data_IF_923018605023
#
_entry.id   IF_923018605023
#
_cell.length_a   1.000
_cell.length_b   1.000
_cell.length_c   1.000
_cell.angle_alpha   90.00
_cell.angle_beta   90.00
_cell.angle_gamma   90.00
#
_symmetry.space_group_name_H-M   'P 1'
#
loop_
_entity.id
_entity.type
_entity.pdbx_description
1 polymer ?
#
# COMPACT_ATOMS: atom_id res chain seq x y z
N UNK A 1 -44.79 62.04 5.50
CA UNK A 1 -45.71 62.06 4.48
C UNK A 1 -45.33 60.69 4.22
N UNK A 2 -45.80 59.66 4.23
CA UNK A 2 -47.21 58.84 3.53
C UNK A 2 -46.34 58.41 2.25
N UNK A 3 -46.63 57.33 2.05
CA UNK A 3 -47.35 56.35 2.96
C UNK A 3 -47.04 54.65 2.51
N UNK A 4 -47.09 53.75 3.05
CA UNK A 4 -47.90 52.21 2.81
C UNK A 4 -48.39 52.05 2.18
N UNK A 5 -48.51 50.49 1.22
CA UNK A 5 -49.66 49.80 0.47
C UNK A 5 -48.83 48.24 0.06
N UNK A 6 -49.10 47.51 0.99
CA UNK A 6 -50.25 46.56 1.33
C UNK A 6 -50.43 45.19 0.09
N UNK A 7 -50.76 44.03 1.36
CA UNK A 7 -50.99 43.08 0.69
C UNK A 7 -50.37 42.28 -0.40
N UNK A 8 -50.80 40.73 -0.51
CA UNK A 8 -50.53 39.93 -1.40
C UNK A 8 -50.42 38.08 -0.55
N UNK A 9 -51.23 38.26 0.41
CA UNK A 9 -51.12 36.67 0.74
C UNK A 9 -52.00 35.57 -0.18
N UNK A 10 -51.26 34.71 -0.97
CA UNK A 10 -52.47 33.54 -1.57
C UNK A 10 -51.52 32.08 -0.56
N UNK A 11 -52.68 31.62 0.30
CA UNK A 11 -52.89 30.22 0.48
C UNK A 11 -53.60 29.42 -0.64
N UNK A 12 -53.83 28.35 -0.57
CA UNK A 12 -54.67 27.81 -1.21
C UNK A 12 -54.52 27.22 -2.63
N UNK A 13 -54.56 25.32 -2.88
CA UNK A 13 -55.46 24.55 -2.54
C UNK A 13 -54.72 23.22 -2.27
N UNK A 14 -54.73 22.30 -2.20
CA UNK A 14 -54.64 20.70 -2.27
C UNK A 14 -56.33 20.39 -2.38
N UNK A 15 -56.46 19.72 -3.20
CA UNK A 15 -57.73 18.74 -2.39
C UNK A 15 -56.85 16.86 -2.95
N UNK A 16 -57.49 16.11 -1.67
CA UNK A 16 -57.47 14.90 -1.58
C UNK A 16 -58.82 14.56 -2.67
N UNK A 17 -59.22 13.06 -3.06
CA UNK A 17 -58.46 12.03 -2.70
C UNK A 17 -59.32 10.57 -3.39
N UNK A 18 -58.98 9.56 -3.75
CA UNK A 18 -60.08 8.67 -3.77
C UNK A 18 -59.56 7.80 -3.35
N UNK A 19 -60.50 6.69 -2.55
CA UNK A 19 -59.96 5.20 -1.93
C UNK A 19 -60.56 4.40 -3.03
N UNK A 20 -60.02 3.09 -3.23
CA UNK A 20 -60.45 1.97 -3.67
C UNK A 20 -59.65 0.72 -2.61
N UNK A 21 -59.96 -0.32 -1.71
CA UNK A 21 -59.64 -1.37 -1.47
C UNK A 21 -60.41 -2.72 -2.43
N UNK A 22 -60.78 -3.76 -2.02
CA UNK A 22 -59.71 -4.55 -1.30
C UNK A 22 -59.47 -5.93 -2.26
N UNK A 23 -58.30 -6.35 -2.80
CA UNK A 23 -57.77 -7.70 -3.22
C UNK A 23 -56.62 -8.29 -2.91
N UNK A 24 -56.14 -8.93 -2.38
CA UNK A 24 -54.98 -10.01 -2.30
C UNK A 24 -55.35 -10.75 -3.57
N UNK A 25 -53.99 -11.54 -4.26
CA UNK A 25 -53.10 -12.28 -3.40
C UNK A 25 -51.72 -11.70 -3.06
N UNK A 26 -51.27 -12.00 -2.18
CA UNK A 26 -49.51 -12.04 -1.30
C UNK A 26 -48.52 -12.66 -2.87
N UNK A 27 -47.98 -12.26 -3.40
CA UNK A 27 -47.02 -12.38 -4.47
C UNK A 27 -46.23 -13.10 -3.03
N UNK A 28 -45.04 -14.45 -3.55
CA UNK A 28 -44.47 -15.18 -2.98
C UNK A 28 -43.53 -15.13 -2.71
N UNK A 29 -42.51 -14.58 -1.68
CA UNK A 29 -41.42 -14.65 -1.97
C UNK A 29 -40.32 -15.93 -2.33
N UNK A 30 -39.57 -15.99 -2.61
CA UNK A 30 -39.03 -17.11 -2.92
C UNK A 30 -38.37 -17.77 -1.74
N UNK A 31 -38.41 -19.21 -1.32
CA UNK A 31 -38.38 -19.47 -0.06
C UNK A 31 -37.57 -19.46 0.32
N UNK A 32 -36.61 -18.85 1.51
CA UNK A 32 -35.62 -19.34 2.60
C UNK A 32 -36.07 -20.92 2.83
N UNK A 33 -35.16 -21.92 2.32
CA UNK A 33 -34.66 -23.09 2.58
C UNK A 33 -34.80 -23.35 4.06
N UNK A 34 -35.66 -23.85 5.20
CA UNK A 34 -34.94 -23.97 6.45
C UNK A 34 -33.72 -25.21 6.33
N UNK A 35 -32.54 -24.18 6.74
CA UNK A 35 -31.42 -24.90 7.08
C UNK A 35 -31.86 -25.94 8.21
N UNK A 36 -31.90 -26.75 8.74
CA UNK A 36 -32.20 -27.74 9.47
C UNK A 36 -31.26 -27.41 10.78
N UNK A 37 -31.45 -27.61 12.30
CA UNK A 37 -30.14 -27.70 12.94
C UNK A 37 -28.71 -28.50 12.03
N UNK A 38 -27.47 -28.39 12.82
CA UNK A 38 -26.59 -29.18 11.85
C UNK A 38 -26.32 -29.92 12.84
N UNK A 39 -26.41 -31.46 12.17
CA UNK A 39 -26.13 -32.71 12.84
C UNK A 39 -24.61 -32.63 13.25
N UNK A 40 -24.67 -33.11 14.55
CA UNK A 40 -22.79 -32.55 15.35
C UNK A 40 -22.35 -34.09 15.08
N UNK A 41 -22.32 -34.80 13.67
CA UNK A 41 -21.28 -35.09 13.64
C UNK A 41 -20.51 -35.66 12.03
N UNK A 42 -20.76 -34.38 11.24
CA UNK A 42 -20.14 -33.84 10.20
C UNK A 42 -19.24 -33.24 10.70
N UNK A 43 -17.55 -33.62 10.40
CA UNK A 43 -16.21 -33.05 10.41
C UNK A 43 -16.16 -32.46 9.09
N UNK A 44 -15.71 -31.03 8.88
CA UNK A 44 -15.32 -30.44 7.73
C UNK A 44 -14.24 -30.86 7.28
N UNK A 45 -14.28 -31.69 6.82
CA UNK A 45 -12.76 -32.50 5.83
C UNK A 45 -12.95 -31.20 4.90
N UNK A 46 -11.56 -30.55 5.01
CA UNK A 46 -11.36 -29.13 4.48
C UNK A 46 -10.09 -28.20 4.86
N UNK A 47 -8.97 -29.17 5.89
CA UNK A 47 -7.79 -28.09 5.80
C UNK A 47 -7.22 -28.93 4.78
N UNK A 48 -7.01 -27.70 4.35
CA UNK A 48 -5.79 -27.47 3.23
C UNK A 48 -4.70 -28.14 3.24
N UNK A 49 -4.18 -29.33 3.15
CA UNK A 49 -2.75 -29.78 3.15
C UNK A 49 -1.71 -28.67 2.95
N UNK A 50 -1.05 -28.48 4.02
CA UNK A 50 0.07 -28.26 4.53
C UNK A 50 0.73 -28.98 4.29
N UNK A 51 0.86 -29.40 2.79
CA UNK A 51 2.49 -29.70 2.32
C UNK A 51 3.50 -28.80 3.00
N UNK A 52 4.06 -28.69 4.39
CA UNK A 52 5.14 -28.68 4.54
C UNK A 52 6.22 -29.43 3.35
N UNK A 53 6.96 -28.65 2.13
CA UNK A 53 7.91 -29.50 1.89
C UNK A 53 8.79 -29.61 2.73
N UNK A 54 8.76 -31.00 3.18
CA UNK A 54 10.01 -31.35 3.68
C UNK A 54 11.27 -31.06 2.44
N UNK A 55 12.42 -30.97 3.08
CA UNK A 55 13.48 -31.35 2.26
C UNK A 55 13.63 -33.08 1.85
N UNK A 56 13.37 -33.10 0.38
CA UNK A 56 13.61 -34.37 0.34
C UNK A 56 14.55 -35.36 0.72
N UNK A 57 14.00 -36.18 1.52
CA UNK A 57 14.50 -36.99 2.31
C UNK A 57 15.89 -38.27 1.26
N UNK A 58 17.07 -37.26 1.18
CA UNK A 58 18.14 -37.86 0.68
C UNK A 58 18.05 -39.04 1.19
N UNK A 59 17.86 -40.68 0.76
CA UNK A 59 18.12 -41.81 1.81
C UNK A 59 19.39 -41.95 1.32
N UNK A 60 20.26 -41.23 2.10
CA UNK A 60 21.86 -41.93 2.37
C UNK A 60 21.58 -43.20 2.53
N UNK A 61 21.93 -44.18 1.68
CA UNK A 61 22.54 -45.42 2.36
C UNK A 61 24.00 -44.95 2.96
N UNK A 62 23.64 -45.50 4.66
CA UNK A 62 25.05 -45.82 4.82
C UNK A 62 25.42 -46.95 4.40
N UNK A 63 26.57 -46.78 3.63
CA UNK A 63 27.67 -47.81 2.79
C UNK A 63 27.68 -48.47 4.12
N UNK A 64 27.84 -49.46 4.62
CA UNK A 64 29.10 -49.78 5.77
C UNK A 64 30.17 -49.59 5.08
N UNK A 65 31.11 -48.65 6.02
CA UNK A 65 32.20 -48.44 6.16
C UNK A 65 33.31 -49.48 6.20
N UNK A 66 33.49 -50.43 5.10
CA UNK A 66 34.67 -51.24 5.04
C UNK A 66 35.51 -51.31 6.29
N UNK A 67 35.70 -52.13 7.55
CA UNK A 67 36.47 -51.73 8.86
C UNK A 67 38.22 -51.78 8.91
N UNK A 68 38.32 -51.86 7.54
CA UNK A 68 39.83 -51.46 6.81
C UNK A 68 40.41 -50.20 5.95
N UNK A 69 39.66 -49.07 6.43
CA UNK A 69 39.90 -47.97 5.63
C UNK A 69 41.12 -47.28 7.23
N UNK A 70 42.54 -47.69 6.55
CA UNK A 70 43.54 -46.90 7.26
C UNK A 70 42.79 -45.57 7.26
N UNK A 71 43.20 -44.67 8.37
CA UNK A 71 42.78 -43.45 8.47
C UNK A 71 44.00 -42.73 7.28
N UNK A 72 43.58 -41.99 6.59
CA UNK A 72 44.09 -41.15 5.68
C UNK A 72 45.02 -40.11 6.55
N UNK A 73 46.18 -39.88 6.55
CA UNK A 73 47.18 -38.64 7.03
C UNK A 73 45.86 -37.23 6.81
N UNK A 74 45.48 -36.87 8.32
CA UNK A 74 44.86 -35.81 7.97
C UNK A 74 46.45 -34.79 7.80
N UNK A 75 46.70 -34.62 6.91
CA UNK A 75 47.80 -33.46 5.83
C UNK A 75 47.60 -32.32 6.27
N UNK A 76 47.76 -31.68 7.53
CA UNK A 76 47.31 -30.53 8.09
C UNK A 76 48.05 -29.25 6.88
N UNK A 77 47.00 -28.87 6.04
CA UNK A 77 47.74 -27.24 5.34
C UNK A 77 46.42 -27.47 4.18
N UNK A 78 45.11 -27.80 4.24
CA UNK A 78 44.08 -27.69 3.73
C UNK A 78 43.38 -27.37 4.16
N UNK A 79 42.77 -26.30 4.22
CA UNK A 79 41.80 -25.75 5.43
C UNK A 79 40.59 -26.42 4.03
N UNK A 80 39.83 -27.22 4.96
CA UNK A 80 38.37 -27.90 3.78
C UNK A 80 37.88 -26.87 3.87
N UNK A 81 37.43 -26.47 2.73
CA UNK A 81 36.52 -25.41 1.91
C UNK A 81 35.07 -25.05 2.99
N UNK A 82 34.78 -26.32 3.37
CA UNK A 82 33.72 -26.63 4.43
C UNK A 82 34.14 -25.58 5.08
N UNK A 83 35.07 -25.91 6.24
CA UNK A 83 35.38 -24.96 7.57
C UNK A 83 35.81 -23.64 7.03
N UNK A 84 36.46 -23.44 6.43
CA UNK A 84 36.68 -22.06 5.62
C UNK A 84 35.15 -21.30 5.72
N UNK A 85 34.25 -21.99 5.03
CA UNK A 85 33.27 -20.74 4.55
C UNK A 85 32.49 -20.98 6.29
N UNK A 86 32.73 -22.39 7.00
CA UNK A 86 31.69 -22.00 8.19
C UNK A 86 32.47 -20.74 9.34
N UNK A 87 33.94 -21.11 9.24
CA UNK A 87 34.67 -19.94 10.24
C UNK A 87 34.47 -18.76 9.47
N UNK A 88 34.27 -18.56 7.98
CA UNK A 88 33.85 -17.05 7.42
C UNK A 88 32.18 -16.69 7.87
N UNK A 89 31.45 -17.41 6.98
CA UNK A 89 29.93 -17.01 8.00
C UNK A 89 29.13 -16.81 9.69
N UNK A 90 30.24 -17.50 10.12
CA UNK A 90 30.62 -17.43 11.42
C UNK A 90 30.78 -15.72 12.05
N UNK A 91 31.52 -15.27 11.06
CA UNK A 91 32.31 -13.54 11.51
C UNK A 91 31.60 -12.36 10.72
N UNK A 92 30.66 -12.73 10.25
CA UNK A 92 30.02 -12.01 9.22
C UNK A 92 28.69 -11.63 10.33
N UNK A 93 28.27 -10.46 10.75
CA UNK A 93 27.20 -10.29 11.64
C UNK A 93 25.98 -10.01 10.52
N UNK A 94 25.07 -11.16 10.60
CA UNK A 94 23.49 -10.94 10.10
C UNK A 94 22.95 -9.89 10.34
N UNK A 95 21.70 -9.54 9.25
CA UNK A 95 21.00 -8.31 9.57
C UNK A 95 19.96 -9.21 11.02
N UNK A 96 19.53 -7.83 11.56
CA UNK A 96 18.34 -8.41 12.42
C UNK A 96 16.91 -8.21 11.43
N UNK A 97 16.09 -8.87 11.78
CA UNK A 97 14.91 -9.13 11.24
C UNK A 97 14.41 -7.49 10.99
N UNK A 98 14.71 -6.70 11.93
CA UNK A 98 14.47 -4.78 11.43
C UNK A 98 15.13 -4.33 10.16
N UNK A 99 16.34 -4.74 10.27
CA UNK A 99 17.36 -4.48 9.10
C UNK A 99 17.22 -4.96 8.38
N UNK A 100 16.35 -6.09 7.71
CA UNK A 100 16.32 -6.90 6.71
C UNK A 100 14.66 -6.62 6.06
N UNK A 101 14.03 -5.86 7.04
CA UNK A 101 12.99 -5.47 6.33
C UNK A 101 13.08 -3.94 6.19
N UNK A 102 13.57 -3.04 6.69
CA UNK A 102 14.22 -2.12 6.29
C UNK A 102 15.04 -1.95 4.78
N UNK A 103 15.82 -3.16 5.04
CA UNK A 103 16.65 -3.06 3.12
C UNK A 103 15.62 -3.75 2.60
N UNK A 104 14.61 -4.57 2.25
CA UNK A 104 13.78 -5.34 1.54
C UNK A 104 13.06 -4.01 1.34
N UNK A 105 12.29 -3.10 2.22
CA UNK A 105 11.65 -1.75 1.53
C UNK A 105 12.72 -1.25 0.73
N UNK A 106 13.87 -0.82 1.22
CA UNK A 106 14.71 -0.42 0.27
C UNK A 106 14.53 -0.45 -1.50
N UNK A 107 15.28 -1.08 -1.51
CA UNK A 107 14.77 -2.44 -2.69
C UNK A 107 13.75 -2.34 -3.39
N UNK A 108 12.14 -2.37 -3.11
CA UNK A 108 10.96 -2.10 -3.56
C UNK A 108 10.80 -1.16 -3.76
N UNK A 109 11.59 -0.03 -3.25
CA UNK A 109 11.10 1.61 -3.36
C UNK A 109 12.42 1.82 -4.37
N UNK A 110 13.66 1.28 -4.29
CA UNK A 110 14.45 1.74 -5.75
C UNK A 110 13.84 1.03 -7.01
N UNK A 111 13.43 -0.06 -6.96
CA UNK A 111 12.98 -0.62 -8.00
C UNK A 111 11.65 0.35 -8.59
N UNK A 112 10.66 0.20 -7.99
CA UNK A 112 9.35 0.77 -8.11
C UNK A 112 10.17 2.30 -8.96
N UNK A 113 11.06 3.01 -8.03
CA UNK A 113 11.65 4.23 -8.80
C UNK A 113 12.45 3.91 -9.76
N UNK A 114 13.00 2.81 -10.06
CA UNK A 114 13.48 2.52 -11.42
C UNK A 114 12.66 2.10 -13.13
N UNK A 115 11.53 1.66 -12.68
CA UNK A 115 10.29 1.31 -12.79
C UNK A 115 9.67 2.49 -13.61
N UNK A 116 9.79 3.17 -12.85
CA UNK A 116 8.71 4.39 -12.93
C UNK A 116 9.41 5.85 -14.02
N UNK A 117 11.30 5.66 -13.94
CA UNK A 117 12.21 6.16 -14.52
C UNK A 117 11.58 5.63 -16.17
N UNK A 118 11.72 4.14 -16.29
CA UNK A 118 11.85 3.59 -17.47
C UNK A 118 10.14 4.01 -18.11
N UNK A 119 9.37 4.09 -17.75
CA UNK A 119 7.92 4.75 -18.06
C UNK A 119 7.95 5.62 -18.77
N UNK A 120 8.48 6.82 -17.76
CA UNK A 120 8.35 8.29 -17.96
C UNK A 120 9.25 9.11 -19.05
N UNK A 121 10.60 8.44 -18.87
CA UNK A 121 11.61 9.25 -19.56
C UNK A 121 12.04 8.16 -20.28
N UNK A 122 12.47 9.34 -21.76
CA UNK A 122 13.42 8.91 -22.93
C UNK A 122 14.96 8.02 -22.14
N UNK A 123 15.43 7.16 -22.22
CA UNK A 123 16.86 6.60 -22.17
C UNK A 123 17.48 7.78 -22.36
N UNK A 124 19.02 7.79 -21.20
CA UNK A 124 19.98 9.04 -21.10
C UNK A 124 19.55 10.29 -20.75
N UNK A 125 18.63 10.68 -20.07
CA UNK A 125 17.97 11.90 -19.60
C UNK A 125 18.64 12.15 -18.42
N UNK A 126 19.20 13.19 -18.27
CA UNK A 126 19.90 13.69 -17.22
C UNK A 126 19.08 14.23 -16.20
N UNK A 127 19.76 14.79 -15.25
CA UNK A 127 18.73 15.66 -14.13
C UNK A 127 17.68 16.57 -14.46
N UNK A 128 17.17 16.70 -15.53
CA UNK A 128 15.59 17.37 -15.97
C UNK A 128 14.88 16.48 -16.03
N UNK A 129 15.29 14.70 -15.46
CA UNK A 129 14.01 13.48 -16.17
C UNK A 129 13.78 13.47 -14.17
N UNK A 130 14.79 13.80 -12.99
CA UNK A 130 14.26 13.69 -11.77
C UNK A 130 13.16 14.82 -11.47
N UNK A 131 12.68 16.36 -12.37
CA UNK A 131 11.82 17.08 -12.10
C UNK A 131 10.97 16.35 -12.58
N UNK A 132 10.72 15.58 -13.99
CA UNK A 132 9.90 15.41 -14.67
C UNK A 132 8.90 14.08 -13.29
N UNK A 133 9.97 13.30 -12.59
CA UNK A 133 9.69 12.13 -12.24
C UNK A 133 9.08 13.20 -10.99
N UNK A 134 9.67 13.94 -10.05
CA UNK A 134 8.70 14.63 -8.59
C UNK A 134 7.40 14.93 -9.05
N UNK A 135 7.43 15.77 -10.27
CA UNK A 135 6.05 16.67 -10.98
C UNK A 135 5.09 15.58 -10.80
N UNK A 136 5.46 14.48 -11.80
CA UNK A 136 4.71 13.32 -12.06
C UNK A 136 4.39 12.48 -10.49
N UNK A 137 5.20 12.55 -9.62
CA UNK A 137 4.89 11.53 -8.20
C UNK A 137 3.63 13.16 -7.20
N UNK A 138 3.96 14.17 -7.71
CA UNK A 138 3.27 15.21 -7.02
C UNK A 138 1.58 15.23 -7.53
N UNK A 139 1.69 15.22 -8.96
CA UNK A 139 0.46 15.02 -9.85
C UNK A 139 -0.94 13.87 -9.57
N UNK A 140 0.06 12.18 -8.99
CA UNK A 140 -0.18 11.68 -8.47
C UNK A 140 -0.89 11.47 -7.36
N UNK A 141 -0.70 12.24 -6.03
CA UNK A 141 -0.91 12.53 -5.15
C UNK A 141 -2.11 13.39 -4.83
N UNK A 142 -1.42 14.72 -5.71
CA UNK A 142 -3.16 15.44 -6.12
C UNK A 142 -4.25 15.05 -6.65
N UNK A 143 -4.01 13.76 -7.55
CA UNK A 143 -5.18 13.15 -8.10
C UNK A 143 -6.04 11.91 -6.80
N UNK A 144 -4.83 11.53 -6.01
CA UNK A 144 -5.17 10.86 -5.11
C UNK A 144 -5.73 11.01 -3.76
N UNK A 145 -5.84 12.71 -3.53
CA UNK A 145 -5.66 12.95 -2.05
C UNK A 145 -7.35 12.69 -1.21
N UNK A 146 -8.05 12.47 -1.84
CA UNK A 146 -9.26 11.36 -1.11
C UNK A 146 -8.87 10.74 -0.27
N UNK A 147 -8.20 9.49 -1.16
CA UNK A 147 -7.35 8.55 -0.89
C UNK A 147 -6.69 8.77 0.73
N UNK A 148 -5.44 9.82 0.57
CA UNK A 148 -4.48 10.33 1.51
C UNK A 148 -5.59 10.69 2.53
N UNK A 149 -6.73 11.42 2.35
CA UNK A 149 -7.30 11.79 3.55
C UNK A 149 -8.19 10.51 4.10
N UNK A 150 -8.19 9.88 3.22
CA UNK A 150 -9.09 8.69 4.35
C UNK A 150 -7.90 7.63 5.13
N UNK A 151 -6.94 7.96 4.68
CA UNK A 151 -5.75 7.07 5.37
C UNK A 151 -5.54 8.25 6.61
N UNK A 152 -5.49 8.92 6.18
CA UNK A 152 -4.84 10.37 7.03
C UNK A 152 -6.23 10.07 8.44
N UNK A 153 -7.31 10.13 8.18
CA UNK A 153 -8.62 10.18 9.02
C UNK A 153 -8.52 8.74 9.70
N UNK A 154 -8.17 7.46 9.15
CA UNK A 154 -8.07 6.27 9.46
C UNK A 154 -6.92 6.03 10.47
N UNK A 155 -5.78 6.89 9.88
CA UNK A 155 -4.69 6.53 11.44
C UNK A 155 -5.12 7.65 12.66
N UNK A 156 -6.39 8.61 12.68
CA UNK A 156 -6.67 9.23 14.11
C UNK A 156 -6.14 10.27 13.57
N UNK A 157 -5.76 10.96 12.47
CA UNK A 157 -4.95 12.21 12.34
C UNK A 157 -6.50 13.37 12.01
N UNK A 158 -6.76 14.46 12.29
CA UNK A 158 -7.76 15.79 11.80
C UNK A 158 -7.80 15.28 10.20
N UNK A 159 -8.90 15.29 9.75
CA UNK A 159 -8.85 15.46 7.85
C UNK A 159 -8.14 16.96 7.42
N UNK A 160 -8.07 17.89 8.03
CA UNK A 160 -7.23 18.90 7.56
C UNK A 160 -5.92 18.79 8.00
N UNK A 161 -4.92 18.01 8.45
CA UNK A 161 -3.62 17.36 8.67
C UNK A 161 -2.53 17.80 7.35
N UNK A 162 -1.97 18.74 7.61
CA UNK A 162 -1.12 18.91 6.75
C UNK A 162 -0.31 17.85 6.08
N UNK A 163 -0.35 17.84 4.93
CA UNK A 163 0.32 15.75 4.08
C UNK A 163 1.85 15.72 4.03
N UNK A 164 2.59 16.75 4.05
CA UNK A 164 3.88 16.16 4.59
C UNK A 164 4.59 16.14 6.25
N UNK A 165 3.30 16.63 7.07
CA UNK A 165 3.37 16.06 8.56
C UNK A 165 2.54 14.37 8.85
N UNK A 166 2.08 14.34 7.73
CA UNK A 166 1.27 13.48 7.95
C UNK A 166 1.80 11.94 6.94
N UNK A 167 2.48 12.41 6.40
CA UNK A 167 3.61 11.42 5.59
C UNK A 167 4.87 11.00 6.60
N UNK A 168 5.50 11.54 7.05
CA UNK A 168 6.19 10.58 8.08
C UNK A 168 5.56 10.05 9.63
N UNK A 169 4.57 10.55 9.58
CA UNK A 169 3.47 10.33 11.18
C UNK A 169 3.38 8.61 10.96
N UNK A 170 3.67 8.37 11.93
CA UNK A 170 3.99 7.00 12.81
C UNK A 170 2.79 5.95 12.53
N UNK A 171 1.65 6.66 12.72
CA UNK A 171 0.29 6.13 12.34
C UNK A 171 -0.41 5.76 11.12
N UNK A 172 0.18 6.85 10.08
CA UNK A 172 -0.33 7.06 8.94
C UNK A 172 1.01 5.63 8.06
N UNK A 173 2.08 5.81 8.70
CA UNK A 173 3.25 4.51 7.68
C UNK A 173 2.96 3.14 8.51
N UNK A 174 2.30 3.34 9.52
CA UNK A 174 1.35 1.58 9.98
C UNK A 174 0.61 1.04 9.00
N UNK A 175 -0.19 2.05 8.65
CA UNK A 175 -1.31 1.41 7.98
C UNK A 175 -0.43 1.41 6.52
N UNK A 176 0.56 1.97 6.02
CA UNK A 176 0.57 1.66 4.93
C UNK A 176 2.25 1.10 4.13
N UNK A 177 3.10 0.73 5.28
CA UNK A 177 3.68 0.37 5.06
C UNK A 177 4.00 -1.19 5.86
N UNK A 178 3.12 -1.79 6.25
CA UNK A 178 2.85 -2.68 7.08
C UNK A 178 1.23 -3.68 6.80
N UNK A 179 0.92 -4.84 7.90
CA UNK A 179 -0.29 -5.74 6.72
C UNK A 179 -1.28 -4.79 6.69
N UNK A 180 -1.47 -4.36 5.89
CA UNK A 180 -2.93 -3.03 5.86
C UNK A 180 -4.60 -3.57 6.09
N UNK A 181 -4.82 -2.85 6.83
CA UNK A 181 -5.99 -4.04 7.91
C UNK A 181 -7.54 -3.98 6.59
N UNK A 182 -7.84 -5.38 6.76
CA UNK A 182 -8.91 -5.19 6.44
C UNK A 182 -9.89 -4.18 6.02
N UNK A 183 -10.49 -3.33 7.36
CA UNK A 183 -11.47 -2.56 7.14
C UNK A 183 -10.98 -1.34 6.30
N UNK A 184 -9.66 -0.74 5.94
CA UNK A 184 -8.74 -0.02 5.87
C UNK A 184 -8.94 0.04 3.74
N UNK A 185 -8.48 -1.57 3.70
CA UNK A 185 -9.08 -2.18 2.03
C UNK A 185 -10.72 -1.91 1.50
N UNK A 186 -11.08 -2.92 2.46
CA UNK A 186 -12.83 -2.17 2.01
C UNK A 186 -12.80 -0.91 2.31
N UNK A 187 -12.94 0.05 2.78
CA UNK A 187 -13.06 1.56 3.07
C UNK A 187 -12.58 2.15 1.45
N UNK A 188 -11.35 2.01 0.70
CA UNK A 188 -10.70 2.58 -0.43
C UNK A 188 -11.55 1.90 -1.73
N UNK A 189 -11.66 0.18 -1.14
CA UNK A 189 -12.38 -0.41 -2.44
C UNK A 189 -13.93 0.44 -2.70
N UNK A 190 -14.31 0.72 -1.72
CA UNK A 190 -15.31 0.97 -1.59
C UNK A 190 -15.71 2.92 -1.99
N UNK A 191 -14.63 3.05 -2.07
CA UNK A 191 -14.63 4.58 -2.11
C UNK A 191 -13.61 4.97 -3.74
N UNK A 192 -13.56 3.94 -4.24
CA UNK A 192 -12.51 3.94 -5.25
C UNK A 192 -13.23 3.16 -6.62
N UNK A 193 -14.61 2.07 -5.94
CA UNK A 193 -15.29 1.99 -6.58
C UNK A 193 -14.26 0.73 -7.51
N UNK A 194 -13.88 -0.14 -6.77
CA UNK A 194 -12.63 -1.13 -7.37
C UNK A 194 -13.42 -2.41 -6.42
N UNK A 195 -11.75 -3.21 -6.86
CA UNK A 195 -11.64 -4.76 -6.22
C UNK A 195 -10.71 -4.32 -4.61
N UNK A 196 -10.56 -5.65 -3.95
CA UNK A 196 -10.24 -5.40 -2.55
C UNK A 196 -8.09 -4.94 -3.41
N UNK A 197 -8.13 -6.16 -4.34
CA UNK A 197 -7.30 -6.80 -4.82
C UNK A 197 -6.33 -5.11 -5.46
N UNK A 198 -6.85 -4.45 -6.19
CA UNK A 198 -6.65 -2.73 -6.63
C UNK A 198 -6.39 -1.78 -5.89
N UNK A 199 -7.02 -1.95 -4.21
CA UNK A 199 -7.43 -1.35 -3.06
C UNK A 199 -5.72 -1.24 -2.98
N UNK A 200 -5.43 -2.93 -3.23
CA UNK A 200 -4.11 -3.27 -2.23
C UNK A 200 -2.85 -2.53 -3.00
N UNK A 201 -2.99 -2.16 -4.29
CA UNK A 201 -2.02 -1.52 -5.40
C UNK A 201 -2.24 -0.52 -4.87
N UNK A 202 -3.19 0.16 -4.89
CA UNK A 202 -3.54 1.81 -5.06
C UNK A 202 -2.60 2.22 -2.88
N UNK A 203 -2.78 1.52 -2.56
CA UNK A 203 -2.41 1.90 -1.32
C UNK A 203 -0.50 1.73 -0.95
N UNK A 204 -0.45 0.13 -2.17
CA UNK A 204 1.75 0.31 -2.12
C UNK A 204 2.00 1.51 -2.68
N UNK A 205 1.23 1.67 -3.80
CA UNK A 205 1.54 3.14 -4.96
C UNK A 205 1.61 4.37 -3.93
N UNK A 206 0.78 4.82 -3.44
CA UNK A 206 0.51 5.90 -2.30
C UNK A 206 1.73 5.47 -1.52
N UNK A 207 2.20 4.58 -0.65
CA UNK A 207 3.13 4.65 0.06
C UNK A 207 4.44 4.74 -0.85
N UNK A 208 4.86 4.16 -2.03
CA UNK A 208 5.85 4.37 -2.46
C UNK A 208 6.15 5.84 -2.80
N UNK A 209 5.36 6.51 -3.10
CA UNK A 209 5.01 8.15 -3.84
C UNK A 209 4.88 8.55 -2.57
N UNK A 210 4.37 8.49 -1.30
CA UNK A 210 4.84 9.12 -0.27
C UNK A 210 6.39 9.04 0.39
N UNK A 211 6.76 8.04 0.32
CA UNK A 211 8.40 7.65 1.03
C UNK A 211 9.41 8.38 -0.26
N UNK A 212 8.82 8.32 -1.69
CA UNK A 212 10.22 8.60 -2.42
C UNK A 212 10.02 10.30 -3.02
N UNK A 213 9.20 10.71 -1.88
CA UNK A 213 8.80 11.92 -2.51
C UNK A 213 9.72 13.20 -1.96
N UNK A 214 10.61 13.95 -2.85
CA UNK A 214 11.67 14.60 -2.12
C UNK A 214 11.51 15.67 -1.40
N UNK A 215 12.08 16.38 -0.43
CA UNK A 215 11.98 17.33 0.67
C UNK A 215 11.37 18.51 0.23
N UNK A 216 12.06 18.38 -1.47
CA UNK A 216 11.85 20.09 -1.99
C UNK A 216 10.02 20.06 -2.10
N UNK A 217 9.54 19.09 -2.85
CA UNK A 217 8.22 18.93 -2.93
C UNK A 217 7.71 19.01 -1.98
N UNK A 218 7.87 19.05 -0.55
CA UNK A 218 7.41 19.13 0.72
C UNK A 218 7.06 20.96 0.47
N UNK A 219 7.93 21.63 0.78
CA UNK A 219 7.70 23.30 0.07
C UNK A 219 6.44 23.36 -0.26
N UNK A 220 5.92 22.52 -1.60
CA UNK A 220 5.15 23.07 -2.48
C UNK A 220 3.64 22.42 -1.46
N UNK A 221 3.78 21.21 -0.46
CA UNK A 221 2.69 20.97 0.32
C UNK A 221 2.82 21.46 1.53
N UNK A 222 3.82 22.62 2.18
CA UNK A 222 3.43 22.85 3.22
C UNK A 222 2.55 24.18 3.45
N UNK A 223 2.86 25.21 2.13
CA UNK A 223 1.86 26.34 2.16
C UNK A 223 0.37 26.00 2.24
N UNK A 224 -0.34 24.99 2.03
CA UNK A 224 -1.44 24.45 1.02
C UNK A 224 -2.78 23.78 1.61
N UNK A 225 -3.75 24.34 1.93
CA UNK A 225 -4.62 23.12 2.32
C UNK A 225 -4.94 22.60 0.63
N UNK A 226 -5.61 21.18 0.52
CA UNK A 226 -5.83 20.53 -0.81
C UNK A 226 -6.45 21.32 -2.02
N UNK A 227 -7.38 22.86 -1.29
CA UNK A 227 -7.53 23.28 -2.48
C UNK A 227 -6.88 25.01 -3.06
N UNK A 228 -5.95 24.82 -2.49
CA UNK A 228 -4.81 25.89 -2.67
C UNK A 228 -3.19 25.32 -3.57
N UNK A 229 -3.26 24.15 -2.95
CA UNK A 229 -1.99 23.46 -4.31
C UNK A 229 -2.12 23.97 -5.65
N UNK A 230 -0.97 24.12 -5.84
CA UNK A 230 -0.58 24.67 -7.34
C UNK A 230 -1.02 23.41 -8.38
N UNK A 231 -1.39 23.53 -9.49
CA UNK A 231 -1.89 22.70 -10.72
C UNK A 231 0.08 22.08 -10.83
N UNK A 232 -0.17 21.19 -11.46
CA UNK A 232 1.02 20.08 -11.99
C UNK A 232 2.00 21.09 -12.53
N UNK A 233 1.69 21.39 -13.06
CA UNK A 233 2.13 22.30 -14.59
C UNK A 233 3.40 23.51 -13.30
N UNK A 234 2.64 24.05 -12.21
CA UNK A 234 3.08 25.10 -11.75
C UNK A 234 4.14 24.51 -10.46
N UNK A 235 4.04 23.59 -9.97
CA UNK A 235 4.54 22.63 -9.81
C UNK A 235 6.06 22.09 -10.52
N UNK A 236 5.88 21.73 -11.59
CA UNK A 236 7.08 21.68 -12.45
C UNK A 236 7.55 22.81 -12.87
N UNK A 237 6.82 23.94 -13.01
CA UNK A 237 7.93 25.38 -13.65
C UNK A 237 8.96 25.64 -11.88
N UNK A 238 8.30 25.46 -10.59
CA UNK A 238 8.99 25.55 -9.56
C UNK A 238 10.06 24.95 -9.43
N UNK A 239 9.72 23.26 -9.30
CA UNK A 239 11.19 22.47 -9.28
C UNK A 239 11.97 22.65 -10.54
N UNK A 240 11.73 22.91 -11.89
CA UNK A 240 12.44 23.13 -12.73
C UNK A 240 13.68 24.33 -12.27
N UNK A 241 13.45 25.41 -11.15
CA UNK A 241 14.17 26.13 -10.82
C UNK A 241 15.11 25.40 -9.98
N UNK A 242 14.93 24.97 -9.29
CA UNK A 242 15.48 23.83 -8.13
C UNK A 242 16.19 22.66 -8.43
N UNK A 243 16.90 22.14 -9.52
CA UNK A 243 17.52 21.07 -9.92
C UNK A 243 18.03 20.02 -9.07
N UNK A 244 19.33 20.73 -8.63
CA UNK A 244 19.88 20.09 -7.03
C UNK A 244 19.25 19.84 -5.85
N UNK A 245 18.16 20.56 -5.87
CA UNK A 245 17.53 20.01 -4.67
C UNK A 245 16.26 18.56 -5.07
N UNK A 246 16.07 19.02 -6.13
CA UNK A 246 15.00 17.42 -6.68
C UNK A 246 16.13 16.19 -6.94
N UNK A 247 17.32 16.26 -7.79
CA UNK A 247 17.69 15.38 -7.58
C UNK A 247 18.51 14.38 -6.63
N UNK A 248 18.17 14.86 -5.58
CA UNK A 248 18.36 13.98 -4.06
C UNK A 248 17.13 13.41 -3.94
N UNK A 249 16.55 12.99 -5.31
CA UNK A 249 15.47 12.22 -4.79
C UNK A 249 16.32 10.18 -4.38
N UNK A 250 15.61 10.55 -3.03
CA UNK A 250 15.52 9.57 -1.81
C UNK A 250 17.50 9.06 -2.03
N UNK A 251 18.54 9.90 -1.41
CA UNK A 251 19.71 9.17 -1.27
C UNK A 251 19.53 8.44 0.24
N UNK A 252 18.63 8.29 0.42
CA UNK A 252 18.73 7.36 1.87
C UNK A 252 18.57 5.85 1.34
N UNK A 253 18.04 5.98 -0.31
CA UNK A 253 18.13 4.67 -0.88
C UNK A 253 19.12 3.36 -1.66
N UNK A 254 20.41 4.80 -2.17
CA UNK A 254 21.68 4.38 -2.53
C UNK A 254 22.60 4.05 -1.36
#
# INVERSE_FOLDING_TARGET
MLGESDAGVDKVNAPERAVRGPGEPRAEAPGIASLGDPDPSTEPNGRGHDEGLAPPLLSVQVAEVPADLEPLPLDADTEDPVRMYLREIGRVVLLTGVDERRLAGHMELARALAELRERLLPPHIGPEGDVEIATHMYAELLRDADLLHLVITQAGLPAGSAWWVAFDHPAVRALLDNEMPPALLAAVAVGRATTVECAVQLLLMLSAYTRLCPPVLWDILRVQTRDSLPPPHAARAWLRRRPLEVSQLAPELL
#
